data_IF_064030631168
#
_entry.id   IF_064030631168
#
_cell.length_a   1.000
_cell.length_b   1.000
_cell.length_c   1.000
_cell.angle_alpha   90.00
_cell.angle_beta   90.00
_cell.angle_gamma   90.00
#
_symmetry.space_group_name_H-M   'P 1'
#
loop_
_entity.id
_entity.type
_entity.pdbx_description
1 polymer ?
#
# COMPACT_ATOMS: atom_id res chain seq x y z
N UNK A 1 31.71 14.40 -35.99
CA UNK A 1 30.68 14.25 -35.00
C UNK A 1 29.36 14.49 -35.62
N UNK A 2 29.18 12.95 -35.84
CA UNK A 2 27.77 12.57 -37.06
C UNK A 2 26.53 13.39 -36.21
N UNK A 3 25.60 14.12 -37.01
CA UNK A 3 24.16 14.85 -36.65
C UNK A 3 23.19 13.57 -36.50
N UNK A 4 23.49 12.63 -37.68
CA UNK A 4 22.09 11.22 -37.17
C UNK A 4 23.04 10.27 -35.53
N UNK A 5 24.07 10.75 -35.15
CA UNK A 5 23.89 10.13 -33.84
C UNK A 5 23.65 11.08 -32.43
N UNK A 6 23.43 12.10 -32.79
CA UNK A 6 23.20 13.41 -32.11
C UNK A 6 21.55 13.33 -32.10
N UNK A 7 21.20 13.28 -33.41
CA UNK A 7 19.14 13.26 -33.26
C UNK A 7 18.71 11.55 -32.45
N UNK A 8 19.56 10.55 -32.38
CA UNK A 8 19.25 9.11 -32.28
C UNK A 8 19.90 9.37 -30.62
N UNK A 9 20.46 10.24 -29.83
CA UNK A 9 20.70 10.65 -28.48
C UNK A 9 19.45 11.16 -28.29
N UNK A 10 19.03 12.15 -28.66
CA UNK A 10 18.11 13.14 -28.44
C UNK A 10 16.44 12.23 -28.37
N UNK A 11 15.91 11.35 -29.17
CA UNK A 11 15.31 10.80 -29.06
C UNK A 11 15.10 9.74 -27.82
N UNK A 12 16.24 9.36 -27.92
CA UNK A 12 16.07 8.23 -26.13
C UNK A 12 16.24 8.60 -25.32
N UNK A 13 16.06 10.08 -24.86
CA UNK A 13 16.16 10.33 -23.37
C UNK A 13 14.57 11.10 -22.99
N UNK A 14 13.46 10.73 -23.24
CA UNK A 14 11.98 10.98 -23.02
C UNK A 14 11.34 9.34 -22.28
N UNK A 15 11.70 9.37 -21.45
CA UNK A 15 10.84 8.72 -20.66
C UNK A 15 9.63 9.27 -20.33
N UNK A 16 8.45 8.51 -20.54
CA UNK A 16 7.39 9.75 -20.28
C UNK A 16 6.86 8.69 -18.84
N UNK A 17 7.16 9.49 -17.95
CA UNK A 17 6.80 9.41 -16.33
C UNK A 17 5.35 9.87 -16.20
N UNK A 18 4.57 9.09 -15.51
CA UNK A 18 3.01 9.04 -15.23
C UNK A 18 3.22 10.33 -14.47
N UNK A 19 3.14 11.56 -14.89
CA UNK A 19 2.68 12.81 -14.13
C UNK A 19 1.49 13.12 -13.40
N UNK A 20 0.91 12.09 -12.47
CA UNK A 20 -1.11 12.30 -12.12
C UNK A 20 -0.87 13.16 -10.60
N UNK A 21 0.25 14.21 -10.28
CA UNK A 21 0.38 15.17 -9.21
C UNK A 21 0.47 14.64 -7.96
N UNK A 22 0.84 13.62 -8.28
CA UNK A 22 1.09 12.97 -6.70
C UNK A 22 2.64 12.70 -6.34
N UNK A 23 2.48 12.66 -4.86
CA UNK A 23 3.93 12.02 -4.71
C UNK A 23 4.96 13.13 -4.96
N UNK A 24 4.50 14.54 -4.86
CA UNK A 24 5.91 15.46 -5.12
C UNK A 24 6.54 15.84 -4.17
N UNK A 25 6.65 15.22 -2.97
CA UNK A 25 7.40 15.01 -1.58
C UNK A 25 7.70 13.50 -1.71
N UNK A 26 8.40 12.76 -0.69
CA UNK A 26 8.80 11.36 -0.88
C UNK A 26 7.92 10.69 0.44
N UNK A 27 6.70 10.18 0.09
CA UNK A 27 5.42 9.73 1.25
C UNK A 27 5.58 9.01 1.94
N UNK A 28 5.13 9.68 2.83
CA UNK A 28 5.38 9.66 4.47
C UNK A 28 4.18 8.39 5.57
N UNK A 29 4.61 7.30 6.04
CA UNK A 29 3.39 6.55 6.11
C UNK A 29 3.72 5.03 7.09
N UNK A 30 2.80 4.25 7.53
CA UNK A 30 3.17 3.26 7.71
C UNK A 30 2.83 2.27 6.87
N UNK A 31 3.17 0.70 6.73
CA UNK A 31 3.30 -0.16 6.33
C UNK A 31 3.22 -1.57 6.98
N UNK A 32 2.27 -2.18 6.95
CA UNK A 32 2.10 -3.61 7.52
C UNK A 32 3.02 -4.60 7.33
N UNK A 33 3.92 -4.60 6.25
CA UNK A 33 5.08 -6.24 6.28
C UNK A 33 5.64 -6.14 6.77
N UNK A 34 6.71 -5.08 7.40
CA UNK A 34 8.39 -5.15 7.68
C UNK A 34 8.08 -5.91 9.74
N UNK A 35 6.79 -5.70 10.11
CA UNK A 35 6.32 -5.97 10.75
C UNK A 35 5.34 -6.93 11.25
N UNK A 36 4.51 -7.16 10.36
CA UNK A 36 3.17 -8.29 10.33
C UNK A 36 3.34 -9.31 9.48
N UNK A 37 4.54 -8.76 8.79
CA UNK A 37 4.23 -9.87 7.32
C UNK A 37 3.48 -10.91 6.86
N UNK A 38 3.18 -11.84 6.82
CA UNK A 38 1.63 -13.12 6.40
C UNK A 38 1.26 -13.33 7.45
N UNK A 39 0.98 -12.57 8.69
CA UNK A 39 0.44 -13.14 9.90
C UNK A 39 -1.11 -13.54 9.88
N UNK A 40 -1.51 -14.37 9.77
CA UNK A 40 -3.22 -14.38 9.40
C UNK A 40 -3.76 -15.55 9.99
N UNK A 41 -3.13 -16.16 10.84
CA UNK A 41 -4.11 -17.00 12.21
C UNK A 41 -4.25 -15.60 13.48
N UNK A 42 -5.58 -15.27 13.24
CA UNK A 42 -6.14 -14.13 13.88
C UNK A 42 -6.25 -15.03 15.48
N UNK A 43 -6.83 -16.12 15.46
CA UNK A 43 -7.44 -16.79 16.48
C UNK A 43 -5.57 -17.06 17.60
N UNK A 44 -4.90 -17.81 17.06
CA UNK A 44 -3.23 -17.59 17.83
C UNK A 44 -2.79 -16.37 18.03
N UNK A 45 -2.84 -15.20 16.99
CA UNK A 45 -2.29 -13.85 17.02
C UNK A 45 -3.06 -12.65 16.92
N UNK A 46 -4.78 -12.66 17.58
CA UNK A 46 -5.38 -11.53 17.38
C UNK A 46 -4.76 -10.42 17.21
N UNK A 47 -3.74 -9.75 17.70
CA UNK A 47 -3.21 -8.14 17.68
C UNK A 47 -2.07 -8.29 16.62
N UNK A 48 -2.02 -9.18 16.21
CA UNK A 48 -0.27 -9.21 14.80
C UNK A 48 -1.56 -9.45 13.68
N UNK A 49 -2.28 -10.32 13.55
CA UNK A 49 -2.81 -10.81 12.24
C UNK A 49 -3.46 -9.92 11.50
N UNK A 50 -2.88 -9.84 10.03
CA UNK A 50 -3.67 -8.87 9.20
C UNK A 50 -5.30 -9.00 9.20
N UNK A 51 -5.65 -7.45 9.60
CA UNK A 51 -6.91 -7.85 9.85
C UNK A 51 -7.43 -6.26 9.98
N UNK A 52 -8.51 -6.03 9.47
CA UNK A 52 -8.98 -4.95 9.65
C UNK A 52 -8.70 -4.18 11.06
N UNK A 53 -9.21 -4.67 12.31
CA UNK A 53 -8.42 -4.47 13.48
C UNK A 53 -7.50 -3.78 13.54
N UNK A 54 -6.14 -4.48 13.22
CA UNK A 54 -4.98 -3.84 12.99
C UNK A 54 -5.12 -2.64 12.05
N UNK A 55 -5.57 -2.63 11.06
CA UNK A 55 -5.30 -1.44 10.54
C UNK A 55 -6.04 -0.07 11.00
N UNK A 56 -7.21 -0.13 11.45
CA UNK A 56 -7.87 0.63 12.50
C UNK A 56 -7.02 1.29 13.20
N UNK A 57 -6.82 -0.08 14.15
CA UNK A 57 -5.82 0.49 15.42
C UNK A 57 -4.66 0.97 15.04
N UNK A 58 -3.48 1.02 14.07
CA UNK A 58 -2.94 1.83 13.25
C UNK A 58 -3.19 3.01 12.96
N UNK A 59 -3.95 3.30 12.55
CA UNK A 59 -4.93 4.46 11.83
C UNK A 59 -4.60 5.17 13.53
N UNK A 60 -5.72 4.60 14.13
CA UNK A 60 -5.93 5.79 15.48
C UNK A 60 -4.51 6.19 15.82
N UNK A 61 -3.80 5.20 16.08
CA UNK A 61 -2.05 5.68 16.62
C UNK A 61 -1.51 6.34 15.53
N UNK A 62 -1.49 6.51 14.80
CA UNK A 62 -0.88 7.81 13.85
C UNK A 62 -1.33 9.52 14.54
N UNK A 63 -2.75 9.19 14.53
CA UNK A 63 -3.14 10.31 14.57
C UNK A 63 -3.43 10.33 16.48
N UNK A 64 -3.22 9.92 17.33
CA UNK A 64 -3.17 10.08 19.03
C UNK A 64 -1.61 10.33 19.29
N UNK A 65 -1.01 9.89 18.62
CA UNK A 65 0.62 9.74 18.83
C UNK A 65 0.86 10.95 18.16
N UNK A 66 0.99 11.67 17.48
CA UNK A 66 1.24 12.94 16.64
C UNK A 66 1.96 12.63 15.31
N UNK A 67 1.40 11.29 14.93
CA UNK A 67 2.76 11.07 14.08
C UNK A 67 1.91 11.76 12.15
N UNK A 68 0.52 11.59 12.34
CA UNK A 68 0.09 12.15 11.51
C UNK A 68 0.33 13.76 11.26
N UNK A 69 0.65 14.73 12.05
CA UNK A 69 1.03 16.21 12.56
C UNK A 69 2.30 16.11 11.69
N UNK A 70 3.55 15.42 11.90
CA UNK A 70 4.57 15.69 11.50
C UNK A 70 4.56 14.73 9.67
N UNK A 71 3.35 14.30 9.44
CA UNK A 71 3.21 14.11 7.83
C UNK A 71 3.26 12.60 7.54
N UNK A 72 3.37 11.50 8.71
CA UNK A 72 2.81 10.35 8.50
C UNK A 72 1.14 10.17 8.14
N UNK A 73 0.87 10.37 6.63
CA UNK A 73 -0.56 10.21 6.21
C UNK A 73 -1.09 9.11 5.49
N UNK A 74 -0.10 8.01 5.62
CA UNK A 74 -0.69 6.52 4.58
C UNK A 74 -0.56 5.47 5.52
N UNK A 75 -1.75 4.70 5.80
CA UNK A 75 -2.03 3.34 6.09
C UNK A 75 -1.83 2.92 4.80
N UNK A 76 -0.60 2.04 4.62
CA UNK A 76 -0.49 0.68 3.80
C UNK A 76 -0.63 -0.50 4.02
N UNK A 77 -1.80 -1.02 3.40
CA UNK A 77 -2.07 -2.66 3.46
C UNK A 77 -0.95 -3.47 2.38
N UNK A 78 -0.14 -4.48 3.04
CA UNK A 78 0.84 -4.98 1.90
C UNK A 78 0.01 -6.58 1.78
N UNK A 79 0.40 -7.53 1.42
CA UNK A 79 0.16 -8.85 1.42
C UNK A 79 -0.64 -9.50 2.22
N UNK A 80 -1.43 -10.20 1.70
CA UNK A 80 -2.18 -11.27 2.77
C UNK A 80 -3.56 -10.79 3.24
N UNK A 81 -3.95 -9.83 2.83
CA UNK A 81 -5.31 -8.92 2.83
C UNK A 81 -6.69 -10.08 1.91
N UNK A 82 -6.07 -10.49 1.21
CA UNK A 82 -7.33 -10.52 -0.02
C UNK A 82 -7.84 -12.49 0.76
N UNK A 83 -9.02 -12.75 -0.18
CA UNK A 83 -9.17 -13.42 -0.07
C UNK A 83 -8.49 -14.56 -1.07
N UNK A 84 -8.61 -15.92 -1.03
CA UNK A 84 -7.47 -16.81 -2.16
C UNK A 84 -7.78 -17.09 -3.49
N UNK A 85 -8.94 -16.69 -3.71
CA UNK A 85 -9.90 -16.82 -4.81
C UNK A 85 -10.35 -15.42 -4.89
N UNK A 86 -10.61 -15.10 -6.21
CA UNK A 86 -11.10 -13.72 -6.75
C UNK A 86 -13.20 -14.52 -6.79
N UNK A 87 -14.07 -13.43 -7.03
CA UNK A 87 -15.33 -13.77 -7.02
C UNK A 87 -15.73 -13.97 -8.56
N UNK A 88 -16.91 -14.27 -8.55
CA UNK A 88 -17.61 -15.06 -9.98
C UNK A 88 -17.00 -13.75 -11.02
N UNK A 89 -17.19 -12.92 -10.61
CA UNK A 89 -16.68 -11.88 -11.23
C UNK A 89 -15.60 -11.46 -11.81
N UNK A 90 -14.52 -12.12 -11.06
CA UNK A 90 -13.02 -12.24 -11.26
C UNK A 90 -12.20 -10.98 -10.49
N UNK A 91 -13.00 -10.23 -9.32
CA UNK A 91 -12.54 -9.70 -8.67
C UNK A 91 -11.95 -9.29 -7.28
N UNK A 92 -11.08 -8.72 -6.76
CA UNK A 92 -10.09 -9.14 -5.80
C UNK A 92 -11.23 -9.05 -4.57
N UNK A 93 -11.15 -9.28 -3.77
CA UNK A 93 -12.66 -9.64 -2.26
C UNK A 93 -11.37 -9.38 -0.76
N UNK A 94 -11.76 -8.24 -0.12
CA UNK A 94 -10.95 -8.97 1.20
C UNK A 94 -11.28 -10.35 2.26
N UNK A 95 -10.20 -10.90 2.96
CA UNK A 95 -10.66 -11.78 3.83
C UNK A 95 -12.02 -11.91 4.24
N UNK A 96 -12.98 -12.12 4.27
CA UNK A 96 -14.31 -12.15 4.67
C UNK A 96 -14.43 -12.18 6.19
N UNK A 97 -13.33 -13.04 7.21
CA UNK A 97 -13.31 -13.49 8.43
C UNK A 97 -12.12 -12.12 9.61
N UNK A 98 -11.33 -11.68 8.50
CA UNK A 98 -10.42 -10.59 9.07
C UNK A 98 -10.78 -9.32 8.68
N UNK A 99 -11.16 -8.92 7.70
CA UNK A 99 -11.91 -7.53 7.25
C UNK A 99 -13.68 -7.90 6.84
N UNK A 100 -14.28 -8.20 8.46
CA UNK A 100 -16.25 -8.10 8.37
C UNK A 100 -16.44 -7.06 7.14
N UNK A 101 -16.36 -6.10 7.64
CA UNK A 101 -17.02 -4.52 6.26
C UNK A 101 -16.65 -4.82 5.03
N UNK A 102 -16.04 -5.56 4.91
CA UNK A 102 -15.52 -5.35 3.29
C UNK A 102 -14.70 -4.38 2.83
N UNK A 103 -14.45 -3.13 3.73
CA UNK A 103 -13.68 -2.23 2.94
C UNK A 103 -12.82 -2.31 4.58
N UNK A 104 -11.65 -1.06 3.61
CA UNK A 104 -10.58 -0.79 4.35
C UNK A 104 -11.10 0.57 4.66
#
# INVERSE_FOLDING_TARGET
MNLIALLVLFVVHTSRTLDNGLVRTPPMGWLSWMTFMCETDCQRHPLRCISERLYMQMADLLKSEGYAEVGYEFVNIDDCWSERKRNEDGTLEPDHDRFPSGNF
#
